data_IF_258185815346
#
_entry.id   IF_258185815346
#
_cell.length_a   1.000
_cell.length_b   1.000
_cell.length_c   1.000
_cell.angle_alpha   90.00
_cell.angle_beta   90.00
_cell.angle_gamma   90.00
#
_symmetry.space_group_name_H-M   'P 1'
#
loop_
_entity.id
_entity.type
_entity.pdbx_description
1 polymer ?
#
# COMPACT_ATOMS: atom_id res chain seq x y z
N UNK A 1 25.93 -8.66 -22.84
CA UNK A 1 25.99 -9.32 -21.22
C UNK A 1 24.68 -8.94 -20.62
N UNK A 2 24.30 -9.75 -19.91
CA UNK A 2 22.87 -10.20 -19.17
C UNK A 2 23.23 -9.07 -18.24
N UNK A 3 23.25 -8.04 -17.97
CA UNK A 3 23.34 -7.77 -16.59
C UNK A 3 22.54 -8.28 -15.50
N UNK A 4 23.56 -8.44 -14.36
CA UNK A 4 22.74 -8.93 -13.00
C UNK A 4 21.71 -8.27 -12.81
N UNK A 5 20.59 -8.79 -12.24
CA UNK A 5 19.53 -7.60 -10.98
C UNK A 5 20.00 -6.52 -10.20
N UNK A 6 21.12 -7.03 -9.46
CA UNK A 6 21.69 -6.62 -8.32
C UNK A 6 22.61 -5.22 -9.02
N UNK A 7 22.78 -5.36 -10.57
CA UNK A 7 23.42 -4.23 -11.18
C UNK A 7 22.17 -3.01 -11.38
N UNK A 8 20.88 -3.55 -11.63
CA UNK A 8 20.03 -2.62 -11.94
C UNK A 8 19.12 -2.10 -10.45
N UNK A 9 19.02 -3.16 -9.34
CA UNK A 9 18.73 -2.87 -7.90
C UNK A 9 19.95 -1.69 -7.39
N UNK A 10 19.64 -0.76 -6.80
CA UNK A 10 20.84 0.28 -6.10
C UNK A 10 20.20 -0.19 -4.31
N UNK A 11 20.12 -1.25 -3.96
CA UNK A 11 19.59 -2.00 -2.79
C UNK A 11 21.15 -3.13 -2.37
N UNK A 12 21.27 -2.93 -1.25
CA UNK A 12 22.42 -3.51 -1.25
C UNK A 12 22.07 -4.99 0.32
N UNK A 13 21.43 -3.75 1.18
CA UNK A 13 21.32 -4.79 2.25
C UNK A 13 19.77 -3.92 3.12
N UNK A 14 19.03 -5.08 4.02
CA UNK A 14 18.34 -4.08 4.82
C UNK A 14 19.08 -4.26 6.04
N UNK A 15 19.07 -2.93 6.73
CA UNK A 15 19.62 -2.58 8.39
C UNK A 15 19.10 -3.26 9.38
N UNK A 16 19.56 -3.23 10.42
CA UNK A 16 18.57 -3.87 11.92
C UNK A 16 17.47 -3.09 11.98
N UNK A 17 17.44 -1.65 11.45
CA UNK A 17 16.07 -0.91 11.72
C UNK A 17 15.35 -1.25 10.71
N UNK A 18 15.75 -1.99 9.52
CA UNK A 18 14.58 -2.30 8.71
C UNK A 18 14.76 -1.64 7.24
N UNK A 19 15.36 -0.26 7.36
CA UNK A 19 15.56 0.32 6.45
C UNK A 19 16.39 -0.67 5.00
N UNK A 20 16.27 -0.09 3.76
CA UNK A 20 17.11 -0.24 3.00
C UNK A 20 18.08 0.79 2.44
N UNK A 21 19.11 -0.02 2.53
CA UNK A 21 20.44 0.36 2.37
C UNK A 21 21.19 0.28 1.13
N UNK A 22 20.74 1.72 0.30
CA UNK A 22 21.50 1.81 -1.36
C UNK A 22 22.89 2.08 -1.67
N UNK A 23 23.29 1.65 -2.53
CA UNK A 23 24.57 1.88 -3.08
C UNK A 23 25.97 3.28 -3.15
N UNK A 24 25.03 4.33 -2.65
CA UNK A 24 25.22 5.59 -2.16
C UNK A 24 25.74 5.85 -0.46
N UNK A 25 24.99 4.44 0.43
CA UNK A 25 25.28 4.26 1.50
C UNK A 25 23.93 4.87 2.24
N UNK A 26 23.10 5.58 1.29
CA UNK A 26 22.02 6.42 2.06
C UNK A 26 21.33 4.95 2.45
N UNK A 27 20.09 5.57 3.12
CA UNK A 27 18.87 4.71 3.72
C UNK A 27 17.71 5.33 2.51
N UNK A 28 16.75 4.16 2.55
CA UNK A 28 15.59 4.16 1.60
C UNK A 28 14.56 4.13 2.53
N UNK A 29 13.30 4.14 2.29
CA UNK A 29 11.86 2.97 3.30
C UNK A 29 10.86 3.77 2.31
N UNK A 30 9.80 2.49 2.51
CA UNK A 30 8.64 2.74 1.53
C UNK A 30 7.41 2.64 2.65
N UNK A 31 6.69 3.76 2.52
CA UNK A 31 5.55 3.73 3.38
C UNK A 31 4.29 4.28 2.63
N UNK A 32 3.42 2.89 3.08
CA UNK A 32 1.81 2.82 2.34
C UNK A 32 1.18 4.07 2.40
N UNK A 33 0.68 4.87 2.10
CA UNK A 33 -0.39 5.66 1.40
C UNK A 33 -1.68 5.50 2.04
N UNK A 34 -2.54 5.72 3.04
CA UNK A 34 -4.00 5.25 2.87
C UNK A 34 -4.30 5.87 2.69
N UNK A 35 -5.20 5.87 1.69
CA UNK A 35 -6.16 6.49 0.23
C UNK A 35 -7.95 6.56 1.21
N UNK A 36 -8.14 7.62 0.62
CA UNK A 36 -10.01 7.98 1.04
C UNK A 36 -10.60 7.77 -0.42
N UNK A 37 -11.91 7.46 -0.10
CA UNK A 37 -12.79 7.85 -1.12
C UNK A 37 -13.12 9.21 -1.36
N UNK A 38 -12.64 9.56 -2.40
CA UNK A 38 -13.09 11.53 -2.31
C UNK A 38 -14.34 11.68 -2.37
N UNK A 39 -15.38 10.52 -3.47
CA UNK A 39 -16.56 10.80 -3.34
C UNK A 39 -17.52 10.86 -2.52
N UNK A 40 -17.56 10.05 -1.46
CA UNK A 40 -18.09 9.94 -0.19
C UNK A 40 -17.43 10.83 0.98
N UNK A 41 -16.59 11.62 0.87
CA UNK A 41 -15.99 12.02 1.65
C UNK A 41 -16.33 13.69 1.70
N UNK A 42 -17.21 14.41 2.72
CA UNK A 42 -17.51 15.71 2.95
C UNK A 42 -16.29 16.91 2.50
N UNK A 43 -16.92 17.66 2.02
CA UNK A 43 -16.13 18.86 1.07
C UNK A 43 -14.89 19.45 2.51
N UNK A 44 -15.82 19.64 3.86
CA UNK A 44 -14.75 20.09 4.96
C UNK A 44 -13.82 19.53 5.18
N UNK A 45 -14.15 17.85 4.86
CA UNK A 45 -13.01 16.72 5.08
C UNK A 45 -11.71 17.25 4.33
N UNK A 46 -11.98 16.83 3.10
CA UNK A 46 -11.45 17.14 2.01
C UNK A 46 -10.38 18.56 2.20
N UNK A 47 -10.78 19.44 2.31
CA UNK A 47 -10.43 20.96 2.73
C UNK A 47 -9.28 20.44 4.06
N UNK A 48 -9.59 19.84 5.01
CA UNK A 48 -8.89 19.68 6.13
C UNK A 48 -7.56 18.83 5.51
N UNK A 49 -7.89 17.74 4.86
CA UNK A 49 -6.72 16.53 4.44
C UNK A 49 -5.90 17.41 3.46
N UNK A 50 -6.38 18.31 2.28
CA UNK A 50 -5.46 18.98 1.64
C UNK A 50 -4.64 19.90 2.60
N UNK A 51 -4.96 20.60 3.70
CA UNK A 51 -4.41 21.68 4.38
C UNK A 51 -3.11 20.75 5.07
N UNK A 52 -3.32 19.48 5.87
CA UNK A 52 -2.52 18.58 6.29
C UNK A 52 -0.89 18.11 5.45
N UNK A 53 -1.31 17.80 3.97
CA UNK A 53 -0.54 17.62 2.93
C UNK A 53 0.01 18.75 2.45
N UNK A 54 -0.41 20.22 2.93
CA UNK A 54 0.20 21.41 2.41
C UNK A 54 0.90 21.62 3.49
N UNK A 55 0.70 21.53 4.54
CA UNK A 55 2.05 21.39 5.85
C UNK A 55 2.50 20.70 5.87
N UNK A 56 2.48 19.27 5.02
CA UNK A 56 3.75 18.32 5.24
C UNK A 56 5.42 18.71 4.08
N UNK A 57 4.42 18.69 2.86
CA UNK A 57 5.48 19.53 2.13
C UNK A 57 5.78 20.75 2.13
N UNK A 58 5.42 21.72 3.00
CA UNK A 58 6.03 22.37 3.60
C UNK A 58 6.85 22.42 4.76
N UNK A 59 6.88 21.37 5.14
CA UNK A 59 7.91 20.83 6.65
C UNK A 59 8.70 19.56 6.29
N UNK A 60 8.39 18.88 5.23
CA UNK A 60 9.59 18.00 4.22
C UNK A 60 10.46 18.90 3.25
N UNK A 61 11.78 18.58 3.87
CA UNK A 61 12.77 18.89 2.99
C UNK A 61 13.46 18.05 2.16
N UNK A 62 13.47 17.02 2.27
CA UNK A 62 13.89 15.76 1.82
C UNK A 62 13.66 15.41 0.45
N UNK A 63 14.11 14.39 0.19
CA UNK A 63 13.89 13.93 -1.65
C UNK A 63 13.05 12.96 -1.12
N UNK A 64 11.45 13.05 -1.62
CA UNK A 64 10.72 11.81 -1.76
C UNK A 64 10.89 11.56 -3.23
N UNK A 65 9.57 10.09 -3.30
CA UNK A 65 8.90 10.08 -4.62
C UNK A 65 7.49 9.85 -4.13
N UNK A 66 6.48 9.42 -5.43
CA UNK A 66 5.06 8.90 -4.92
C UNK A 66 5.22 8.20 -5.88
N UNK A 67 4.93 6.82 -5.47
CA UNK A 67 4.92 5.25 -6.17
C UNK A 67 3.11 4.96 -6.21
N UNK A 68 2.84 5.09 -6.84
CA UNK A 68 1.51 4.44 -7.87
C UNK A 68 1.49 3.48 -8.37
N UNK A 69 1.03 1.70 -7.75
CA UNK A 69 1.59 0.52 -8.02
C UNK A 69 -0.10 0.28 -8.44
N UNK A 70 -0.43 -0.90 -9.37
CA UNK A 70 -1.52 -1.70 -9.69
C UNK A 70 -1.20 -3.23 -9.41
N UNK A 71 -1.99 -3.41 -8.31
CA UNK A 71 -2.10 -5.04 -7.89
C UNK A 71 -2.95 -5.63 -8.29
N UNK A 72 -2.88 -7.25 -8.66
CA UNK A 72 -3.86 -7.91 -8.80
C UNK A 72 -5.36 -7.92 -7.22
N UNK A 73 -6.10 -8.16 -7.55
CA UNK A 73 -7.35 -8.29 -6.17
C UNK A 73 -7.12 -9.49 -6.16
N UNK A 74 -6.67 -9.37 -4.31
CA UNK A 74 -7.03 -10.83 -3.73
C UNK A 74 -8.07 -11.02 -3.01
N UNK A 75 -8.86 -11.94 -3.15
CA UNK A 75 -9.51 -12.28 -2.74
C UNK A 75 -10.08 -13.96 -2.25
N UNK A 76 -8.66 -14.29 -1.88
CA UNK A 76 -8.52 -15.81 -1.50
C UNK A 76 -9.17 -15.90 0.09
N UNK A 77 -9.17 -15.12 1.07
CA UNK A 77 -9.94 -15.37 2.07
C UNK A 77 -11.46 -15.22 2.10
N UNK A 78 -12.02 -14.28 1.36
CA UNK A 78 -13.38 -14.41 0.90
C UNK A 78 -13.83 -16.12 -0.06
N UNK A 79 -13.34 -16.21 -0.81
CA UNK A 79 -13.15 -17.59 -1.56
C UNK A 79 -13.22 -18.88 -0.48
N UNK A 80 -12.39 -18.82 0.30
CA UNK A 80 -12.14 -19.78 0.84
C UNK A 80 -13.51 -20.02 2.27
N UNK A 81 -13.97 -18.92 2.42
CA UNK A 81 -15.28 -18.98 3.17
C UNK A 81 -16.22 -19.26 2.67
N UNK A 82 -16.13 -19.10 1.34
CA UNK A 82 -17.77 -19.47 0.52
C UNK A 82 -17.52 -20.68 0.25
N UNK A 83 -16.36 -21.46 -0.05
CA UNK A 83 -15.93 -22.79 -0.37
C UNK A 83 -16.50 -23.61 1.10
N UNK A 84 -15.99 -23.05 2.12
CA UNK A 84 -16.96 -23.65 3.18
C UNK A 84 -18.32 -23.50 3.57
N UNK A 85 -18.77 -22.70 3.35
CA UNK A 85 -20.19 -22.44 3.35
C UNK A 85 -21.04 -23.22 2.15
N UNK A 86 -20.49 -23.11 0.87
CA UNK A 86 -20.64 -24.57 -0.25
C UNK A 86 -20.73 -25.78 0.52
N UNK A 87 -19.86 -26.55 0.78
CA UNK A 87 -19.71 -27.42 1.68
C UNK A 87 -20.57 -27.81 2.69
N UNK A 88 -20.61 -27.29 3.78
CA UNK A 88 -21.37 -27.03 5.02
C UNK A 88 -23.03 -26.78 4.71
N UNK A 89 -23.48 -26.37 3.78
CA UNK A 89 -24.87 -26.44 3.03
C UNK A 89 -25.93 -27.20 2.81
N UNK A 90 -27.06 -27.78 3.16
CA UNK A 90 -27.96 -28.67 2.57
C UNK A 90 -29.04 -28.17 1.90
N UNK A 91 -29.11 -26.70 2.03
CA UNK A 91 -29.96 -25.94 0.78
C UNK A 91 -29.89 -26.02 -0.21
N UNK A 92 -30.15 -26.66 -1.36
CA UNK A 92 -29.55 -26.88 -2.54
C UNK A 92 -29.78 -25.59 -3.52
N UNK A 93 -30.91 -24.37 -2.88
CA UNK A 93 -31.01 -22.98 -3.72
C UNK A 93 -30.03 -22.14 -3.04
N UNK A 94 -29.90 -21.94 -1.49
CA UNK A 94 -28.91 -21.13 -1.09
C UNK A 94 -27.26 -21.62 -1.79
N UNK A 95 -27.33 -22.85 -2.15
CA UNK A 95 -25.63 -23.42 -2.44
C UNK A 95 -25.95 -23.57 -4.00
N UNK A 96 -26.74 -22.87 -4.90
CA UNK A 96 -26.72 -22.39 -5.94
C UNK A 96 -26.17 -20.79 -5.87
N UNK A 97 -26.52 -19.98 -5.08
CA UNK A 97 -26.51 -18.39 -4.87
C UNK A 97 -24.99 -18.56 -4.29
N UNK A 98 -24.51 -19.20 -3.49
CA UNK A 98 -22.91 -19.32 -3.25
C UNK A 98 -22.35 -19.46 -4.18
N UNK A 99 -22.59 -20.62 -4.85
CA UNK A 99 -21.53 -20.71 -6.27
C UNK A 99 -21.53 -19.90 -6.98
N UNK A 100 -22.44 -18.74 -7.49
CA UNK A 100 -22.91 -17.62 -7.86
C UNK A 100 -21.73 -16.74 -7.98
N UNK A 101 -21.82 -16.48 -6.63
CA UNK A 101 -21.09 -15.95 -5.42
C UNK A 101 -19.78 -16.27 -5.75
N UNK A 102 -19.22 -17.07 -5.96
CA UNK A 102 -17.94 -17.63 -5.97
C UNK A 102 -17.25 -17.12 -7.64
N UNK A 103 -18.20 -17.46 -8.57
CA UNK A 103 -18.10 -17.32 -9.58
C UNK A 103 -17.80 -15.47 -10.05
N UNK A 104 -18.25 -14.66 -9.40
CA UNK A 104 -18.33 -13.33 -9.05
C UNK A 104 -17.31 -13.20 -9.14
N UNK A 105 -16.65 -13.47 -7.61
CA UNK A 105 -15.63 -13.32 -6.96
C UNK A 105 -13.78 -13.85 -8.07
N UNK A 106 -14.18 -14.95 -8.44
CA UNK A 106 -13.25 -15.54 -9.94
C UNK A 106 -13.05 -14.44 -10.84
N UNK A 107 -14.20 -14.11 -11.44
CA UNK A 107 -14.23 -13.14 -12.61
C UNK A 107 -13.89 -11.29 -11.89
N UNK A 108 -13.90 -10.70 -10.44
CA UNK A 108 -13.27 -9.93 -9.94
C UNK A 108 -11.80 -9.88 -9.61
N UNK A 109 -11.24 -11.26 -9.45
CA UNK A 109 -9.96 -11.25 -9.16
C UNK A 109 -9.00 -11.49 -10.53
N UNK A 110 -9.90 -11.53 -11.96
CA UNK A 110 -8.89 -11.45 -13.02
C UNK A 110 -9.63 -10.16 -13.83
N UNK A 111 -10.41 -9.50 -13.23
CA UNK A 111 -10.63 -8.27 -14.13
C UNK A 111 -10.68 -6.92 -13.19
N UNK A 112 -10.66 -7.24 -12.21
CA UNK A 112 -9.91 -5.61 -11.35
C UNK A 112 -8.32 -5.92 -10.91
N UNK A 113 -8.05 -3.92 -10.45
CA UNK A 113 -6.90 -4.32 -9.70
C UNK A 113 -6.90 -3.25 -8.69
N UNK A 114 -6.45 -3.40 -7.90
CA UNK A 114 -6.48 -2.46 -6.43
C UNK A 114 -5.21 -1.46 -6.71
N UNK A 115 -5.02 -0.58 -6.83
CA UNK A 115 -4.36 0.84 -6.96
C UNK A 115 -3.86 1.14 -5.18
N UNK A 116 -2.28 1.04 -4.93
CA UNK A 116 -1.66 1.54 -3.85
C UNK A 116 -0.95 2.78 -4.05
N UNK A 117 -0.75 3.78 -3.52
CA UNK A 117 0.33 4.43 -3.06
C UNK A 117 1.24 4.30 -1.82
N UNK A 118 2.71 4.38 -2.01
CA UNK A 118 3.71 4.94 -1.67
C UNK A 118 4.34 6.05 -1.55
N UNK A 119 4.87 6.53 -0.52
CA UNK A 119 5.78 7.50 -0.25
C UNK A 119 7.55 6.43 0.17
N UNK A 120 8.39 6.78 -1.10
CA UNK A 120 9.87 6.34 -1.37
C UNK A 120 10.62 7.77 -0.70
N UNK A 121 11.13 7.11 0.20
CA UNK A 121 11.78 8.52 1.39
C UNK A 121 13.35 7.97 1.18
N UNK A 122 13.99 9.43 1.00
CA UNK A 122 15.75 8.68 0.81
C UNK A 122 16.12 9.94 1.98
N UNK A 123 16.95 9.58 3.06
CA UNK A 123 17.71 9.67 3.71
C UNK A 123 19.55 9.63 3.84
N UNK A 124 20.20 10.48 4.46
CA UNK A 124 21.77 10.21 4.54
C UNK A 124 22.00 9.25 5.60
N UNK A 125 21.51 9.27 6.94
CA UNK A 125 21.45 8.56 7.79
C UNK A 125 19.99 7.76 8.04
N UNK A 126 20.05 6.68 9.11
CA UNK A 126 19.00 6.38 9.57
C UNK A 126 18.22 6.89 10.66
N UNK A 127 18.49 7.58 11.66
CA UNK A 127 18.01 8.79 12.14
C UNK A 127 17.39 9.63 11.88
N UNK A 128 17.76 10.37 10.67
CA UNK A 128 17.26 11.30 9.66
C UNK A 128 16.22 10.64 9.31
N UNK A 129 15.90 9.32 8.66
CA UNK A 129 14.83 8.31 8.31
C UNK A 129 13.85 8.52 9.53
N UNK A 130 14.36 8.23 10.38
CA UNK A 130 13.52 8.07 11.78
C UNK A 130 12.64 9.43 11.65
N UNK A 131 13.35 10.34 12.21
CA UNK A 131 12.83 11.94 11.97
C UNK A 131 11.55 12.39 10.71
N UNK A 132 12.31 11.87 9.35
CA UNK A 132 11.78 11.76 8.31
C UNK A 132 9.84 11.13 8.14
N UNK A 133 10.07 9.86 8.97
CA UNK A 133 8.76 9.55 9.02
C UNK A 133 8.09 9.79 10.05
N UNK A 134 8.61 9.99 11.86
CA UNK A 134 7.60 10.87 12.54
C UNK A 134 7.33 12.34 11.95
N UNK A 135 7.97 12.79 10.91
CA UNK A 135 7.24 14.28 10.32
C UNK A 135 5.92 13.97 9.53
N UNK A 136 6.33 12.58 9.13
CA UNK A 136 4.83 12.34 7.83
C UNK A 136 3.99 11.75 9.03
N UNK A 137 4.46 11.00 9.98
CA UNK A 137 3.04 10.51 10.64
C UNK A 137 2.49 11.32 11.79
N UNK A 138 2.99 12.33 11.90
CA UNK A 138 2.67 13.43 12.61
C UNK A 138 1.60 14.66 12.12
N UNK A 139 2.08 14.45 10.27
CA UNK A 139 0.93 15.25 9.72
C UNK A 139 0.32 15.05 9.20
N UNK A 140 0.62 13.94 8.63
CA UNK A 140 -0.23 13.26 7.51
C UNK A 140 -1.47 11.97 8.41
N UNK A 141 -0.60 11.25 9.39
CA UNK A 141 -1.27 10.20 9.79
C UNK A 141 -0.79 8.92 9.35
N UNK A 142 -0.76 8.00 10.49
CA UNK A 142 -0.28 6.52 10.06
C UNK A 142 -1.58 5.62 9.30
N UNK A 143 -1.49 5.50 8.40
CA UNK A 143 -2.33 3.98 7.83
C UNK A 143 -1.37 2.76 8.47
N UNK A 144 -1.84 2.94 9.54
CA UNK A 144 -1.86 1.46 10.06
C UNK A 144 -2.50 0.55 9.13
N UNK A 145 -1.37 -0.24 8.28
CA UNK A 145 -1.67 -1.63 7.72
C UNK A 145 -2.30 -2.59 8.73
#
# INVERSE_FOLDING_TARGET
MKKSILEIVPIREITENGYFRMDDGKVMELLQIQTKDVINTSADEIEYDCIKYAKFYRLYSDDLKIISLNYPCDYGQQKRFLEYKISTTKNSIYKKLLQKRMDELIWLEKNNTAREFYFMLFADTENKMDDNILTITTNIGTGKG
#
